data_IF_176624404763
#
_entry.id   IF_176624404763
#
_cell.length_a   1.000
_cell.length_b   1.000
_cell.length_c   1.000
_cell.angle_alpha   90.00
_cell.angle_beta   90.00
_cell.angle_gamma   90.00
#
_symmetry.space_group_name_H-M   'P 1'
#
loop_
_entity.id
_entity.type
_entity.pdbx_description
1 polymer ?
#
# COMPACT_ATOMS: atom_id res chain seq x y z
N UNK A 1 7.57 -2.90 6.95
CA UNK A 1 8.35 -1.67 7.68
C UNK A 1 8.15 -0.73 8.13
N UNK A 2 7.81 -0.24 8.60
CA UNK A 2 7.20 1.49 8.22
C UNK A 2 8.33 1.97 8.35
N UNK A 3 8.65 3.65 7.78
CA UNK A 3 9.49 4.21 7.33
C UNK A 3 10.15 4.78 8.80
N UNK A 4 11.38 5.09 8.45
CA UNK A 4 12.07 5.77 9.52
C UNK A 4 11.48 6.86 10.43
N UNK A 5 10.75 7.96 10.14
CA UNK A 5 10.25 8.83 10.76
C UNK A 5 8.72 8.70 10.98
N UNK A 6 8.23 7.16 11.04
CA UNK A 6 7.02 6.53 11.38
C UNK A 6 5.84 6.78 9.99
N UNK A 7 4.30 7.08 10.61
CA UNK A 7 3.53 7.19 9.55
C UNK A 7 2.26 6.64 10.07
N UNK A 8 1.08 6.90 9.62
CA UNK A 8 -0.06 6.89 9.23
C UNK A 8 -0.82 5.81 8.76
N UNK A 9 -1.29 4.28 9.76
CA UNK A 9 -2.02 3.44 8.44
C UNK A 9 -3.42 4.10 8.40
N UNK A 10 -3.84 4.54 6.75
CA UNK A 10 -4.71 5.21 6.23
C UNK A 10 -5.92 4.25 5.91
N UNK A 11 -5.23 2.88 5.53
CA UNK A 11 -6.60 1.89 5.41
C UNK A 11 -5.94 0.47 5.95
N UNK A 12 -6.49 -0.50 6.05
CA UNK A 12 -6.00 -1.62 6.34
C UNK A 12 -7.23 -2.65 5.97
N UNK A 13 -6.93 -3.30 5.35
CA UNK A 13 -7.78 -4.18 4.70
C UNK A 13 -7.78 -5.23 3.92
N UNK A 14 -8.55 -6.37 4.93
CA UNK A 14 -8.60 -7.76 4.89
C UNK A 14 -9.34 -8.35 3.74
N UNK A 15 -8.64 -8.97 2.46
CA UNK A 15 -9.31 -9.79 1.46
C UNK A 15 -10.32 -11.00 2.03
N UNK A 16 -11.90 -10.99 2.25
CA UNK A 16 -12.56 -12.07 3.05
C UNK A 16 -12.24 -13.30 2.22
N UNK A 17 -12.54 -13.09 0.80
CA UNK A 17 -12.57 -14.28 -0.07
C UNK A 17 -11.13 -14.98 -0.06
N UNK A 18 -10.15 -14.48 0.41
CA UNK A 18 -8.88 -14.83 0.81
C UNK A 18 -8.58 -15.81 1.88
N UNK A 19 -9.45 -15.33 2.93
CA UNK A 19 -9.46 -16.07 4.05
C UNK A 19 -8.22 -15.78 5.03
N UNK A 20 -8.28 -16.17 6.16
CA UNK A 20 -6.96 -15.50 7.36
C UNK A 20 -5.66 -16.00 7.17
N UNK A 21 -5.78 -17.18 6.10
CA UNK A 21 -3.79 -17.51 5.68
C UNK A 21 -4.13 -17.00 4.66
N UNK A 22 -4.35 -16.04 3.85
CA UNK A 22 -4.51 -15.45 2.80
C UNK A 22 -3.85 -15.81 1.14
N UNK A 23 -5.26 -17.23 1.10
CA UNK A 23 -5.30 -17.72 0.01
C UNK A 23 -4.93 -16.83 -1.31
N UNK A 24 -4.11 -17.25 -2.54
CA UNK A 24 -4.36 -16.46 -3.87
C UNK A 24 -5.51 -16.74 -5.25
N UNK A 25 -5.74 -16.12 -5.76
CA UNK A 25 -6.71 -16.54 -6.83
C UNK A 25 -6.32 -17.94 -7.24
N UNK A 26 -5.25 -18.15 -7.71
CA UNK A 26 -4.26 -19.32 -8.47
C UNK A 26 -4.89 -20.48 -7.24
N UNK A 27 -4.84 -20.40 -6.06
CA UNK A 27 -5.07 -21.39 -4.65
C UNK A 27 -6.40 -21.79 -4.64
N UNK A 28 -7.44 -20.61 -5.47
CA UNK A 28 -8.69 -20.52 -4.83
C UNK A 28 -9.29 -21.61 -6.47
N UNK A 29 -8.40 -21.80 -7.78
CA UNK A 29 -8.31 -22.22 -9.05
C UNK A 29 -8.86 -21.22 -10.10
N UNK A 30 -8.65 -19.89 -9.92
CA UNK A 30 -8.67 -18.52 -10.86
C UNK A 30 -7.24 -18.57 -11.48
N UNK A 31 -6.79 -18.51 -12.62
CA UNK A 31 -5.88 -18.05 -13.17
C UNK A 31 -5.41 -16.46 -13.08
N UNK A 32 -4.39 -16.27 -12.87
CA UNK A 32 -4.01 -14.64 -13.07
C UNK A 32 -4.41 -13.59 -14.30
N UNK A 33 -4.83 -12.46 -13.22
CA UNK A 33 -5.78 -11.73 -14.29
C UNK A 33 -7.19 -12.30 -15.03
N UNK A 34 -7.91 -13.11 -13.75
CA UNK A 34 -9.21 -13.52 -14.12
C UNK A 34 -10.17 -12.26 -13.65
N UNK A 35 -11.07 -12.26 -14.64
CA UNK A 35 -11.94 -11.22 -14.12
C UNK A 35 -12.49 -10.65 -13.37
N UNK A 36 -13.20 -12.11 -12.63
CA UNK A 36 -14.04 -12.62 -11.73
C UNK A 36 -12.88 -11.92 -10.04
N UNK A 37 -11.82 -11.76 -10.30
CA UNK A 37 -11.45 -11.54 -9.18
C UNK A 37 -10.75 -9.61 -8.91
N UNK A 38 -10.63 -9.23 -9.79
CA UNK A 38 -10.38 -7.73 -10.54
C UNK A 38 -11.70 -7.02 -9.92
N UNK A 39 -13.03 -7.97 -10.02
CA UNK A 39 -14.13 -6.93 -9.95
C UNK A 39 -15.46 -7.58 -8.63
N UNK A 40 -14.45 -8.37 -7.80
CA UNK A 40 -15.09 -8.25 -7.26
C UNK A 40 -14.28 -8.21 -5.19
N UNK A 41 -15.60 -7.20 -4.88
CA UNK A 41 -14.58 -6.28 -3.58
C UNK A 41 -14.24 -7.39 -2.35
N UNK A 42 -14.98 -8.33 -2.28
CA UNK A 42 -14.57 -9.69 -1.34
C UNK A 42 -12.94 -10.19 -1.47
N UNK A 43 -12.27 -10.04 -2.95
CA UNK A 43 -11.04 -9.97 -3.48
C UNK A 43 -10.33 -8.90 -3.27
N UNK A 44 -10.45 -7.49 -2.40
CA UNK A 44 -10.23 -6.60 -2.69
C UNK A 44 -9.98 -6.04 -4.32
N UNK A 45 -10.35 -6.46 -5.15
CA UNK A 45 -10.50 -6.15 -6.40
C UNK A 45 -9.11 -6.31 -6.97
N UNK A 46 -8.46 -7.95 -6.35
CA UNK A 46 -7.14 -8.73 -6.60
C UNK A 46 -6.16 -8.07 -6.01
N UNK A 47 -6.48 -6.95 -4.82
CA UNK A 47 -5.53 -6.79 -3.92
C UNK A 47 -4.88 -7.99 -3.04
N UNK A 48 -6.04 -8.46 -2.69
CA UNK A 48 -6.01 -9.62 -1.30
C UNK A 48 -5.62 -8.57 -0.24
N UNK A 49 -4.75 -9.00 1.44
CA UNK A 49 -5.01 -8.30 1.69
C UNK A 49 -3.64 -7.43 1.92
N UNK A 50 -3.89 -5.84 2.33
CA UNK A 50 -3.59 -4.64 1.72
C UNK A 50 -3.60 -3.59 3.03
N UNK A 51 -2.48 -2.64 3.11
CA UNK A 51 -2.32 -1.83 4.51
C UNK A 51 -2.05 -0.74 3.46
N UNK A 52 -2.29 0.52 3.55
CA UNK A 52 -1.49 1.71 3.07
C UNK A 52 -1.25 2.63 4.15
N UNK A 53 -0.12 2.72 3.90
CA UNK A 53 0.84 4.12 4.85
C UNK A 53 0.68 5.76 4.19
N UNK A 54 0.20 6.24 4.71
CA UNK A 54 0.77 7.66 4.87
C UNK A 54 2.05 8.04 5.65
N UNK A 55 2.77 8.99 4.90
CA UNK A 55 3.84 9.68 5.67
C UNK A 55 3.83 11.15 5.10
N UNK A 56 3.46 11.95 6.29
CA UNK A 56 2.95 13.10 6.66
C UNK A 56 4.40 13.91 5.61
N UNK A 57 4.16 15.26 4.85
CA UNK A 57 5.57 15.95 4.39
C UNK A 57 5.98 16.53 5.14
N UNK A 58 6.06 16.85 6.23
CA UNK A 58 7.30 17.05 7.39
C UNK A 58 8.06 15.95 7.77
N UNK A 59 7.35 14.68 8.01
CA UNK A 59 8.05 13.50 8.31
C UNK A 59 9.26 12.72 6.82
N UNK A 60 9.03 13.67 5.99
CA UNK A 60 9.85 13.42 4.40
C UNK A 60 11.10 13.46 4.09
N UNK A 61 12.13 12.94 4.11
CA UNK A 61 13.43 13.70 3.82
C UNK A 61 13.67 15.01 2.73
N UNK A 62 14.55 15.02 2.86
CA UNK A 62 14.51 16.87 2.10
C UNK A 62 14.51 16.09 0.71
N UNK A 63 15.42 15.59 0.20
CA UNK A 63 15.69 14.84 -0.95
C UNK A 63 14.05 14.35 -1.41
N UNK A 64 13.65 13.67 -0.64
CA UNK A 64 12.33 12.92 -1.13
C UNK A 64 11.14 14.88 -1.34
N UNK A 65 11.45 15.60 -0.32
CA UNK A 65 10.39 16.87 -0.82
C UNK A 65 11.24 17.43 -1.73
N UNK A 66 12.28 17.58 -2.19
CA UNK A 66 13.01 18.38 -3.41
C UNK A 66 12.26 17.52 -4.74
N UNK A 67 12.35 16.40 -4.41
CA UNK A 67 11.90 15.32 -5.93
C UNK A 67 10.40 15.34 -5.93
N UNK A 68 9.66 15.23 -4.92
CA UNK A 68 8.38 15.68 -5.15
C UNK A 68 7.93 17.24 -6.04
N UNK A 69 8.53 18.10 -5.47
CA UNK A 69 8.34 19.54 -5.77
C UNK A 69 8.77 19.63 -7.02
N UNK A 70 9.91 18.73 -7.43
CA UNK A 70 10.41 18.94 -9.11
C UNK A 70 9.15 18.03 -9.85
N UNK A 71 8.54 17.08 -9.36
CA UNK A 71 7.44 16.49 -10.23
C UNK A 71 5.92 17.64 -9.83
N UNK A 72 5.82 18.69 -9.37
CA UNK A 72 4.68 19.35 -9.02
C UNK A 72 4.15 19.36 -7.82
N UNK A 73 4.26 18.58 -7.01
CA UNK A 73 4.00 17.83 -5.97
C UNK A 73 4.68 18.21 -4.93
N UNK A 74 4.23 19.71 -4.40
CA UNK A 74 5.13 20.34 -3.71
C UNK A 74 4.55 20.44 -2.41
N UNK A 75 4.71 20.24 -0.92
CA UNK A 75 3.79 19.94 0.17
C UNK A 75 3.18 19.19 -0.08
N UNK A 76 3.40 18.01 -1.03
CA UNK A 76 2.48 16.61 -0.96
C UNK A 76 3.17 15.62 0.51
N UNK A 77 1.77 14.99 0.51
CA UNK A 77 2.11 13.57 1.51
C UNK A 77 2.56 12.22 0.25
N UNK A 78 3.30 11.40 1.02
CA UNK A 78 3.49 10.35 0.16
C UNK A 78 2.50 9.06 0.99
N UNK A 79 1.89 8.15 -0.03
CA UNK A 79 1.11 7.39 0.45
C UNK A 79 1.80 5.94 0.06
N UNK A 80 2.26 4.83 0.72
CA UNK A 80 2.17 3.59 0.19
C UNK A 80 1.49 2.56 0.30
N UNK A 81 0.98 1.64 -0.76
CA UNK A 81 0.50 0.38 -0.63
C UNK A 81 1.38 -0.66 -0.81
N UNK A 82 0.91 -1.48 0.64
CA UNK A 82 1.51 -2.89 0.87
C UNK A 82 0.54 -3.69 0.01
N UNK A 83 0.56 -4.60 -0.69
CA UNK A 83 -0.65 -5.84 -1.17
C UNK A 83 0.26 -7.03 -1.39
N UNK A 84 -0.86 -7.85 -1.57
CA UNK A 84 -1.07 -8.89 -1.54
C UNK A 84 0.00 -10.03 -0.48
N UNK A 85 -0.58 -9.31 1.27
CA UNK A 85 -0.11 -9.47 2.21
C UNK A 85 -0.32 -10.87 2.73
N UNK A 86 0.42 -11.92 3.19
CA UNK A 86 -0.25 -12.90 3.90
C UNK A 86 -1.08 -12.20 5.61
N UNK A 87 -0.83 -11.78 6.57
CA UNK A 87 -1.90 -10.81 7.50
C UNK A 87 -0.94 -9.75 8.00
N UNK A 88 -2.00 -8.66 8.02
CA UNK A 88 -0.96 -7.24 9.70
C UNK A 88 -1.83 -7.59 10.66
N UNK A 89 -0.95 -6.43 11.66
CA UNK A 89 -1.23 -6.09 13.03
C UNK A 89 -2.06 -4.94 13.21
N UNK A 90 -1.98 -3.75 12.23
CA UNK A 90 -2.57 -2.81 12.69
C UNK A 90 -3.70 -2.60 11.91
N UNK A 91 -4.63 -1.43 12.23
CA UNK A 91 -5.61 -0.95 11.95
C UNK A 91 -5.73 0.46 11.53
N UNK A 92 -6.93 0.67 10.44
CA UNK A 92 -6.93 1.79 9.96
C UNK A 92 -6.91 3.17 11.21
N UNK A 93 -6.32 3.90 10.98
CA UNK A 93 -6.29 5.45 11.80
C UNK A 93 -4.90 5.21 12.96
N UNK A 94 -3.85 4.31 13.05
CA UNK A 94 -2.99 3.92 13.77
C UNK A 94 -1.94 4.48 13.22
N UNK A 95 -1.39 5.12 14.36
CA UNK A 95 0.35 5.60 14.12
C UNK A 95 1.15 4.75 13.99
N UNK A 96 2.38 4.69 13.41
CA UNK A 96 3.59 4.07 13.54
C UNK A 96 4.33 4.41 13.68
N UNK A 97 5.33 3.98 14.70
CA UNK A 97 6.86 4.47 15.17
C UNK A 97 7.95 4.50 14.03
N UNK A 98 8.58 4.47 14.30
CA UNK A 98 10.22 4.21 12.81
C UNK A 98 10.18 2.43 13.01
N UNK A 99 10.62 2.65 12.09
CA UNK A 99 10.61 0.88 11.43
C UNK A 99 9.86 -0.34 12.40
N UNK A 100 8.46 0.22 12.64
CA UNK A 100 7.10 -0.45 13.11
C UNK A 100 6.81 -1.83 11.99
N UNK A 101 7.05 -3.04 12.39
CA UNK A 101 6.75 -4.38 11.98
C UNK A 101 4.82 -3.95 12.32
N UNK A 102 4.29 -3.91 10.88
CA UNK A 102 3.08 -3.48 10.80
C UNK A 102 2.13 -5.15 9.70
N UNK A 103 3.23 -5.77 9.12
CA UNK A 103 2.88 -6.88 8.53
C UNK A 103 3.83 -7.63 7.83
N UNK A 104 2.98 -8.73 7.06
CA UNK A 104 3.78 -10.12 6.86
C UNK A 104 3.61 -10.26 5.25
N UNK A 105 4.72 -10.73 4.12
CA UNK A 105 4.71 -11.03 3.32
C UNK A 105 3.48 -12.03 2.96
N UNK A 106 3.37 -12.33 1.53
CA UNK A 106 2.18 -13.16 1.37
C UNK A 106 2.11 -13.24 0.10
N UNK A 107 0.57 -14.19 -0.70
CA UNK A 107 0.30 -14.78 -1.53
C UNK A 107 -1.10 -14.52 -1.70
N UNK A 108 -1.60 -13.55 -1.49
CA UNK A 108 -2.88 -13.14 -1.50
C UNK A 108 -3.89 -12.88 -2.46
N UNK A 109 -4.70 -12.60 -2.90
CA UNK A 109 -5.29 -11.62 -4.14
C UNK A 109 -4.83 -12.73 -5.20
N UNK A 110 -5.02 -11.84 -6.39
CA UNK A 110 -4.58 -11.86 -7.72
C UNK A 110 -3.42 -12.33 -7.88
N UNK A 111 -2.89 -13.53 -7.35
CA UNK A 111 -1.21 -13.49 -7.39
C UNK A 111 -0.68 -15.42 -7.47
N UNK A 112 0.11 -15.51 -7.81
CA UNK A 112 0.84 -17.00 -8.71
C UNK A 112 1.65 -17.39 -7.32
N UNK A 113 2.15 -16.62 -6.56
CA UNK A 113 3.12 -16.84 -6.07
C UNK A 113 3.78 -15.83 -4.97
N UNK A 114 4.48 -15.95 -3.64
CA UNK A 114 4.74 -15.31 -2.86
C UNK A 114 5.65 -13.83 -3.03
N UNK A 115 4.68 -12.48 -2.86
CA UNK A 115 5.64 -11.28 -3.50
C UNK A 115 4.96 -9.96 -2.96
N UNK A 116 5.77 -9.07 -2.83
CA UNK A 116 5.28 -7.75 -2.63
C UNK A 116 4.79 -6.68 -3.39
N UNK A 117 3.64 -6.48 -3.77
CA UNK A 117 3.00 -5.80 -4.68
C UNK A 117 3.61 -4.10 -3.83
N UNK A 118 3.77 -3.72 -4.35
CA UNK A 118 4.24 -1.90 -3.57
C UNK A 118 4.05 -0.61 -5.13
N UNK A 119 3.12 -0.05 -3.92
CA UNK A 119 3.10 1.16 -4.96
C UNK A 119 2.93 2.33 -4.03
N UNK A 120 3.06 3.33 -5.02
CA UNK A 120 3.67 4.72 -4.17
C UNK A 120 2.50 5.73 -5.00
N UNK A 121 2.12 6.67 -4.21
CA UNK A 121 1.66 8.04 -4.69
C UNK A 121 1.69 8.79 -3.74
N UNK A 122 1.77 9.97 -4.45
CA UNK A 122 2.05 11.53 -3.96
C UNK A 122 0.36 12.08 -3.69
N UNK A 123 -0.02 13.14 -2.71
CA UNK A 123 -1.05 14.08 -2.82
C UNK A 123 -1.02 14.79 -1.55
N UNK A 124 -1.79 16.28 -2.21
CA UNK A 124 -1.68 17.39 -1.27
C UNK A 124 -2.42 17.19 0.08
N UNK A 125 -4.04 16.36 -0.39
CA UNK A 125 -4.74 16.08 0.65
C UNK A 125 -4.56 15.11 1.22
N UNK A 126 -3.74 15.38 2.68
CA UNK A 126 -3.96 14.86 3.69
C UNK A 126 -4.26 13.24 3.80
N UNK A 127 -5.86 13.64 4.21
CA UNK A 127 -6.99 12.60 4.15
C UNK A 127 -7.35 12.28 2.96
N UNK A 128 -6.90 12.41 1.49
CA UNK A 128 -7.79 11.65 0.24
C UNK A 128 -7.79 10.10 0.19
N UNK A 129 -8.55 10.21 -0.58
CA UNK A 129 -8.75 8.06 -0.43
C UNK A 129 -7.47 8.10 -1.86
N UNK A 130 -7.05 6.85 -1.49
CA UNK A 130 -6.19 6.33 -2.98
C UNK A 130 -6.45 6.46 -3.92
N UNK A 131 -7.90 5.79 -4.80
CA UNK A 131 -8.26 6.44 -5.73
C UNK A 131 -8.21 8.22 -6.28
N UNK A 132 -8.46 8.59 -5.29
CA UNK A 132 -8.59 10.23 -6.18
C UNK A 132 -7.04 11.04 -5.98
N UNK A 133 -6.29 10.14 -5.38
CA UNK A 133 -4.13 10.20 -5.65
C UNK A 133 -3.91 9.51 -6.94
N UNK A 134 -4.87 9.10 -7.80
CA UNK A 134 -4.08 8.33 -8.88
C UNK A 134 -3.07 8.79 -9.90
N UNK A 135 -3.60 9.97 -9.87
CA UNK A 135 -2.32 10.95 -11.09
C UNK A 135 -1.42 11.83 -10.15
N UNK A 136 -1.00 11.17 -8.48
CA UNK A 136 0.33 11.37 -8.36
C UNK A 136 1.38 9.98 -7.77
N UNK A 137 1.06 9.00 -9.36
CA UNK A 137 1.64 7.53 -8.68
C UNK A 137 3.16 7.47 -9.15
N UNK A 138 3.94 7.54 -8.43
CA UNK A 138 5.41 7.90 -8.42
C UNK A 138 6.23 6.42 -8.25
N UNK A 139 7.14 6.77 -9.30
CA UNK A 139 8.55 4.88 -8.81
C UNK A 139 9.01 4.94 -7.67
N UNK A 140 8.68 3.60 -7.31
CA UNK A 140 8.86 3.29 -5.82
C UNK A 140 10.61 3.20 -5.26
N UNK A 141 10.96 4.00 -6.52
CA UNK A 141 12.88 4.59 -5.93
C UNK A 141 12.48 5.98 -5.51
N UNK A 142 11.66 6.37 -5.28
CA UNK A 142 11.61 7.92 -4.46
C UNK A 142 11.88 7.70 -2.79
N UNK A 143 11.09 5.82 -2.28
CA UNK A 143 11.16 5.93 -1.03
C UNK A 143 12.98 5.48 -0.74
N UNK A 144 13.92 5.38 -1.55
CA UNK A 144 15.02 5.46 -1.40
C UNK A 144 15.87 6.74 -1.81
N UNK A 145 15.52 7.50 -2.29
CA UNK A 145 16.24 9.03 -1.96
C UNK A 145 16.96 9.42 -0.93
N UNK A 146 18.05 9.76 -0.56
CA UNK A 146 18.91 9.74 0.38
C UNK A 146 19.21 11.17 0.80
#
# INVERSE_FOLDING_TARGET
MCGPHGGTVVKAATCSACGPEGRSSVQAGYPVGDSRIWNDPNWNYGLGHFVIIRYDHDMLPDSTKQYLAQKGFSGAHMFVMYAHLSSFSVQTGQTLGPYDKFAKLGNSGNSSGPHLHLEVRAGTNREATWASIKNGLMTPAVLFLR
#
